data_IF_185309873922
#
_entry.id   IF_185309873922
#
_cell.length_a   1.000
_cell.length_b   1.000
_cell.length_c   1.000
_cell.angle_alpha   90.00
_cell.angle_beta   90.00
_cell.angle_gamma   90.00
#
_symmetry.space_group_name_H-M   'P 1'
#
loop_
_entity.id
_entity.type
_entity.pdbx_description
1 polymer ?
#
# COMPACT_ATOMS: atom_id res chain seq x y z
N UNK A 1 3.77 -1.72 2.33
CA UNK A 1 2.21 -1.57 2.19
C UNK A 1 2.20 -0.27 0.73
N UNK A 2 1.39 -1.27 -0.02
CA UNK A 2 0.85 -0.19 -1.13
C UNK A 2 -1.04 0.04 -1.26
N UNK A 3 -0.86 1.20 -0.63
CA UNK A 3 -2.07 1.33 -0.16
C UNK A 3 -2.71 2.58 -0.47
N UNK A 4 -3.24 3.64 -1.32
CA UNK A 4 -3.95 4.85 -1.29
C UNK A 4 -4.81 5.23 0.10
N UNK A 5 -4.02 6.91 0.55
CA UNK A 5 -4.95 7.06 1.80
C UNK A 5 -6.32 6.67 1.55
N UNK A 6 -6.91 5.90 2.69
CA UNK A 6 -8.29 6.18 2.96
C UNK A 6 -9.00 7.66 3.32
N UNK A 7 -10.26 7.36 2.30
CA UNK A 7 -11.31 8.26 3.20
C UNK A 7 -11.09 8.88 4.72
N UNK A 8 -11.41 10.14 5.11
CA UNK A 8 -11.81 10.28 6.43
C UNK A 8 -12.61 9.67 8.16
N UNK A 9 -13.93 8.81 6.80
CA UNK A 9 -14.28 8.25 8.11
C UNK A 9 -13.86 6.41 8.18
N UNK A 10 -13.04 6.46 7.40
CA UNK A 10 -12.28 5.09 8.04
C UNK A 10 -11.45 4.39 8.83
N UNK A 11 -11.30 3.24 9.33
CA UNK A 11 -10.37 3.10 10.65
C UNK A 11 -9.37 2.55 9.70
N UNK A 12 -8.20 2.73 9.46
CA UNK A 12 -6.95 2.23 8.80
C UNK A 12 -6.69 1.41 9.34
N UNK A 13 -6.04 -0.14 8.59
CA UNK A 13 -5.43 -0.90 8.56
C UNK A 13 -3.69 -1.04 8.77
N UNK A 14 -3.37 -1.05 10.24
CA UNK A 14 -2.05 -1.34 10.23
C UNK A 14 -1.66 -2.73 9.64
N UNK A 15 -2.41 -3.90 9.24
CA UNK A 15 -1.69 -5.12 8.66
C UNK A 15 0.07 -4.93 8.33
N UNK A 16 0.26 -4.16 7.89
CA UNK A 16 1.52 -4.05 7.12
C UNK A 16 2.74 -3.44 7.65
N UNK A 17 2.00 -2.59 8.26
CA UNK A 17 3.37 -1.45 9.11
C UNK A 17 3.57 -2.24 10.41
N UNK A 18 2.53 -2.66 11.28
CA UNK A 18 2.46 -2.93 12.26
C UNK A 18 3.85 -3.70 12.83
N UNK A 19 3.84 -4.80 11.58
CA UNK A 19 4.97 -5.99 12.01
C UNK A 19 6.50 -5.14 12.01
N UNK A 20 6.70 -4.25 11.33
CA UNK A 20 7.68 -3.36 11.60
C UNK A 20 8.08 -3.23 12.76
N UNK A 21 7.46 -2.14 13.81
CA UNK A 21 6.83 -1.29 14.51
C UNK A 21 7.22 -2.75 15.91
N UNK A 22 6.17 -3.72 15.56
CA UNK A 22 6.27 -4.84 16.83
C UNK A 22 7.87 -5.75 16.83
N UNK A 23 8.65 -5.67 15.75
CA UNK A 23 9.49 -6.66 15.35
C UNK A 23 11.12 -5.58 15.38
N UNK A 24 11.04 -4.16 15.87
CA UNK A 24 11.63 -3.41 16.08
C UNK A 24 12.38 -3.20 14.94
N UNK A 25 12.26 -3.33 13.63
CA UNK A 25 12.61 -3.30 12.09
C UNK A 25 13.08 -2.38 11.27
N UNK A 26 14.31 -1.75 10.54
CA UNK A 26 14.29 -0.52 9.71
C UNK A 26 13.26 -0.67 8.72
N UNK A 27 12.37 0.42 8.40
CA UNK A 27 11.78 0.96 7.59
C UNK A 27 11.67 2.05 6.80
N UNK A 28 11.37 2.08 5.12
CA UNK A 28 11.35 3.31 5.36
C UNK A 28 9.88 2.73 3.53
N UNK A 29 9.30 4.08 3.24
CA UNK A 29 8.21 3.93 2.07
C UNK A 29 8.69 5.02 1.08
N UNK A 30 8.47 4.86 0.33
CA UNK A 30 8.70 5.50 -0.99
C UNK A 30 6.84 5.48 -2.33
N UNK A 31 7.16 6.72 -2.54
CA UNK A 31 5.84 6.68 -3.85
C UNK A 31 6.24 6.11 -4.82
N UNK A 32 5.52 5.25 -5.24
CA UNK A 32 5.85 4.14 -6.37
C UNK A 32 4.69 4.28 -7.64
N UNK A 33 3.50 4.29 -7.51
CA UNK A 33 2.15 4.96 -8.50
C UNK A 33 1.58 5.77 -8.09
N UNK A 34 0.63 6.35 -8.80
CA UNK A 34 -0.87 6.91 -8.20
C UNK A 34 -2.16 6.09 -9.27
N UNK A 35 -2.96 5.97 -8.26
CA UNK A 35 -4.24 5.15 -8.68
C UNK A 35 -4.80 5.58 -10.06
N UNK A 36 -4.69 4.61 -10.85
CA UNK A 36 -5.04 4.56 -12.16
C UNK A 36 -6.74 4.40 -12.44
N UNK A 37 -7.35 5.20 -13.05
CA UNK A 37 -8.77 4.99 -12.91
C UNK A 37 -9.06 4.34 -14.16
N UNK A 38 -8.72 3.43 -15.03
CA UNK A 38 -9.15 2.68 -16.10
C UNK A 38 -8.63 1.30 -15.35
N UNK A 39 -7.17 1.01 -15.31
CA UNK A 39 -6.89 -0.01 -14.35
C UNK A 39 -7.31 -0.82 -12.73
N UNK A 40 -7.60 0.07 -12.03
CA UNK A 40 -8.22 0.10 -10.76
C UNK A 40 -9.96 0.10 -10.48
N UNK A 41 -10.40 -0.72 -11.58
CA UNK A 41 -11.92 -1.06 -11.87
C UNK A 41 -12.10 -1.97 -11.25
N UNK A 42 -13.13 -2.11 -10.51
CA UNK A 42 -13.64 -3.44 -9.86
C UNK A 42 -14.19 -4.15 -10.36
N UNK A 43 -13.92 -5.26 -11.09
CA UNK A 43 -13.96 -6.47 -11.64
C UNK A 43 -15.17 -7.95 -11.32
N UNK A 44 -15.85 -8.00 -12.16
CA UNK A 44 -17.06 -9.09 -11.52
C UNK A 44 -15.78 -10.17 -10.54
N UNK A 45 -14.58 -10.75 -10.86
CA UNK A 45 -13.39 -11.36 -10.64
C UNK A 45 -13.22 -10.98 -8.86
N UNK A 46 -12.97 -9.80 -8.86
CA UNK A 46 -13.07 -8.92 -7.46
C UNK A 46 -14.13 -9.14 -6.60
N UNK A 47 -15.21 -9.15 -7.39
CA UNK A 47 -16.66 -9.48 -6.80
C UNK A 47 -17.17 -11.06 -6.44
N UNK A 48 -16.42 -11.75 -7.00
CA UNK A 48 -17.12 -12.94 -7.10
C UNK A 48 -15.42 -13.51 -5.70
N UNK A 49 -14.83 -12.91 -5.95
CA UNK A 49 -14.16 -13.58 -4.76
C UNK A 49 -14.52 -14.08 -3.50
N UNK A 50 -14.07 -15.18 -2.49
CA UNK A 50 -14.52 -15.95 -1.47
C UNK A 50 -14.30 -14.80 -0.10
N UNK A 51 -14.78 -14.20 0.39
CA UNK A 51 -14.96 -13.45 1.70
C UNK A 51 -14.46 -14.67 2.79
N UNK A 52 -12.88 -13.98 3.07
CA UNK A 52 -12.32 -14.95 3.79
C UNK A 52 -12.11 -14.66 5.39
N UNK A 53 -12.98 -13.00 5.90
CA UNK A 53 -12.95 -12.89 6.91
C UNK A 53 -13.77 -11.59 7.11
N UNK A 54 -14.36 -11.09 8.31
CA UNK A 54 -14.90 -10.06 8.75
C UNK A 54 -14.36 -8.79 8.02
N UNK A 55 -12.99 -8.84 8.09
CA UNK A 55 -11.60 -7.94 7.71
C UNK A 55 -11.95 -7.58 6.50
N UNK A 56 -11.54 -8.76 5.98
CA UNK A 56 -11.96 -8.47 4.11
C UNK A 56 -13.14 -8.50 3.82
N UNK A 57 -14.29 -8.59 4.51
CA UNK A 57 -15.46 -8.14 4.06
C UNK A 57 -15.55 -6.73 3.90
N UNK A 58 -15.22 -5.95 5.39
CA UNK A 58 -15.29 -4.62 5.20
C UNK A 58 -14.11 -3.81 4.46
N UNK A 59 -13.12 -4.56 4.02
CA UNK A 59 -12.29 -3.97 2.89
C UNK A 59 -12.63 -3.75 2.14
N UNK A 60 -13.49 -5.28 1.30
CA UNK A 60 -14.13 -5.24 0.15
C UNK A 60 -15.25 -4.01 -0.02
N UNK A 61 -16.06 -3.70 0.97
CA UNK A 61 -17.34 -2.93 1.34
C UNK A 61 -16.77 -1.42 0.83
N UNK A 62 -15.57 -0.99 1.79
CA UNK A 62 -15.14 0.12 1.93
C UNK A 62 -14.58 0.26 -0.08
N UNK A 63 -14.13 -0.27 -0.81
CA UNK A 63 -13.29 -0.20 -1.44
C UNK A 63 -14.68 -0.05 -3.22
N UNK A 64 -15.29 1.26 -2.55
CA UNK A 64 -16.23 1.65 -4.06
C UNK A 64 -15.59 1.85 -5.55
N UNK A 65 -14.81 2.00 -5.35
CA UNK A 65 -13.99 2.16 -7.17
C UNK A 65 -12.94 3.10 -7.14
N UNK A 66 -12.33 3.63 -7.86
CA UNK A 66 -10.82 4.19 -7.94
C UNK A 66 -11.31 5.57 -8.10
N UNK A 67 -12.24 6.28 -8.01
CA UNK A 67 -12.85 7.47 -7.93
C UNK A 67 -12.92 8.23 -6.66
N UNK A 68 -12.66 7.03 -5.42
CA UNK A 68 -12.56 7.79 -4.36
C UNK A 68 -11.22 7.83 -3.94
N UNK A 69 -10.26 7.31 -4.83
CA UNK A 69 -9.21 7.47 -4.54
C UNK A 69 -8.50 8.27 -5.75
N UNK A 70 -8.99 9.05 -6.31
CA UNK A 70 -8.59 9.95 -7.40
C UNK A 70 -7.11 10.86 -6.80
N UNK A 71 -6.27 10.98 -7.99
CA UNK A 71 -4.99 11.61 -7.79
C UNK A 71 -4.09 11.33 -6.36
N UNK A 72 -4.46 10.13 -5.77
CA UNK A 72 -3.88 9.38 -4.32
C UNK A 72 -2.89 8.62 -4.73
N UNK A 73 -1.67 8.45 -4.06
CA UNK A 73 -0.50 7.95 -4.38
C UNK A 73 -0.19 6.55 -3.75
N UNK A 74 0.32 5.90 -4.35
CA UNK A 74 0.23 4.28 -3.80
C UNK A 74 1.89 3.99 -3.63
N UNK A 75 1.81 3.92 -2.18
CA UNK A 75 3.27 4.03 -1.84
C UNK A 75 4.29 2.30 -1.89
N UNK A 76 5.38 2.19 -1.33
CA UNK A 76 5.87 0.87 -1.24
C UNK A 76 6.64 0.59 -0.19
N UNK A 77 6.67 -0.09 0.69
CA UNK A 77 7.53 -0.06 1.99
C UNK A 77 8.58 -1.37 1.65
N UNK A 78 9.89 -0.94 2.23
CA UNK A 78 11.00 -1.65 2.28
C UNK A 78 10.96 -2.20 3.72
N UNK A 79 11.52 -3.02 4.28
CA UNK A 79 11.56 -3.49 5.62
C UNK A 79 12.79 -4.10 5.22
N UNK A 80 14.19 -3.77 6.51
CA UNK A 80 15.39 -4.56 6.71
C UNK A 80 15.14 -4.93 8.17
N UNK A 81 16.66 -5.74 8.25
CA UNK A 81 16.53 -5.81 9.82
C UNK A 81 16.71 -4.92 10.57
N UNK A 82 16.53 -5.32 11.73
CA UNK A 82 16.92 -3.94 12.93
C UNK A 82 18.02 -3.44 13.12
N UNK A 83 18.74 -2.10 13.41
CA UNK A 83 20.07 -1.43 12.83
C UNK A 83 20.32 -1.45 11.54
N UNK A 84 19.27 -1.62 10.60
CA UNK A 84 20.00 -1.61 9.15
C UNK A 84 18.86 -0.27 7.81
N UNK A 85 19.20 0.80 8.87
CA UNK A 85 18.06 2.13 8.42
C UNK A 85 19.34 2.64 7.08
N UNK A 86 20.64 2.54 6.69
CA UNK A 86 21.26 3.07 5.45
C UNK A 86 20.94 1.91 4.64
N UNK A 87 20.71 0.55 4.68
CA UNK A 87 20.28 -0.05 4.09
C UNK A 87 19.24 -0.36 3.25
N UNK A 88 18.26 0.27 3.71
CA UNK A 88 16.71 0.38 3.74
C UNK A 88 16.70 1.79 2.81
N UNK A 89 17.54 2.64 2.96
CA UNK A 89 17.86 3.88 2.39
C UNK A 89 18.20 3.40 1.31
N UNK A 90 19.11 2.90 1.33
CA UNK A 90 19.56 2.16 0.18
C UNK A 90 19.54 1.51 -1.12
N UNK A 91 18.53 0.46 -0.12
CA UNK A 91 17.60 -0.36 -1.28
C UNK A 91 15.83 0.80 -2.12
N UNK A 92 16.03 1.45 -1.05
CA UNK A 92 14.95 2.24 -2.00
C UNK A 92 15.61 3.08 -2.86
N UNK A 93 16.64 3.67 -2.76
CA UNK A 93 17.56 4.19 -3.74
C UNK A 93 16.95 3.93 -4.55
N UNK A 94 17.68 2.29 -5.12
CA UNK A 94 17.99 1.50 -6.33
C UNK A 94 16.12 0.85 -6.91
N UNK A 95 15.35 0.97 -5.62
CA UNK A 95 14.02 1.03 -6.64
C UNK A 95 13.69 2.08 -7.35
N UNK A 96 13.95 3.03 -6.40
CA UNK A 96 13.06 4.62 -7.43
C UNK A 96 14.07 4.54 -8.56
N UNK A 97 15.26 4.35 -8.98
CA UNK A 97 16.02 4.04 -9.97
C UNK A 97 15.23 3.19 -10.75
N UNK A 98 15.06 1.97 -10.27
CA UNK A 98 14.48 0.89 -10.93
C UNK A 98 12.62 1.58 -11.43
N UNK A 99 11.91 1.95 -11.09
CA UNK A 99 10.58 1.99 -10.93
C UNK A 99 10.45 3.45 -11.78
N UNK A 100 11.74 4.28 -12.18
CA UNK A 100 11.99 5.90 -12.75
C UNK A 100 10.70 6.51 -11.95
N UNK A 101 10.90 6.46 -10.93
CA UNK A 101 9.54 7.43 -10.16
C UNK A 101 10.35 8.92 -10.16
N UNK A 102 9.53 9.74 -11.22
CA UNK A 102 10.01 11.15 -11.70
C UNK A 102 10.41 11.41 -12.55
N UNK A 103 10.46 10.37 -13.77
CA UNK A 103 10.07 11.05 -15.25
C UNK A 103 8.75 11.69 -15.26
#
# INVERSE_FOLDING_TARGET
>A
CALPAYSHEFRLSIGYTGIANLLQLSSVILPVTRVDLELDQVTDEYHNMKIASELDQIARETYKGPEVFENCIVGLQVICRRLEEEKAIGMAMVLEKALKLYQ
#
